data_IF_078606637819
#
_entry.id   IF_078606637819
#
_cell.length_a   1.000
_cell.length_b   1.000
_cell.length_c   1.000
_cell.angle_alpha   90.00
_cell.angle_beta   90.00
_cell.angle_gamma   90.00
#
_symmetry.space_group_name_H-M   'P 1'
#
loop_
_entity.id
_entity.type
_entity.pdbx_description
1 polymer ?
#
# COMPACT_ATOMS: atom_id res chain seq x y z
N UNK A 1 1.23 -14.51 0.13
CA UNK A 1 0.61 -13.41 -1.44
C UNK A 1 -1.11 -13.32 -0.63
N UNK A 2 -2.14 -12.20 -1.39
CA UNK A 2 -3.36 -12.32 -0.57
C UNK A 2 -3.71 -13.86 -2.13
N UNK A 3 -4.17 -14.63 -2.20
CA UNK A 3 -4.60 -15.38 -3.24
C UNK A 3 -6.03 -15.06 -2.80
N UNK A 4 -6.13 -13.92 -2.60
CA UNK A 4 -8.28 -13.70 -2.52
C UNK A 4 -9.04 -13.72 -3.87
N UNK A 5 -9.47 -14.55 -4.95
CA UNK A 5 -10.60 -14.32 -5.67
C UNK A 5 -11.54 -13.55 -5.47
N UNK A 6 -12.06 -13.06 -6.52
CA UNK A 6 -13.57 -12.33 -6.36
C UNK A 6 -14.51 -13.28 -5.38
N UNK A 7 -14.45 -14.18 -5.99
CA UNK A 7 -15.58 -15.25 -5.11
C UNK A 7 -15.51 -15.08 -3.25
N UNK A 8 -14.23 -15.17 -3.56
CA UNK A 8 -13.53 -15.16 -1.63
C UNK A 8 -14.10 -13.96 -0.98
N UNK A 9 -13.72 -12.59 -1.82
CA UNK A 9 -14.12 -11.77 -1.09
C UNK A 9 -15.38 -11.23 -1.10
N UNK A 10 -16.48 -11.99 -1.63
CA UNK A 10 -17.91 -11.88 -1.82
C UNK A 10 -18.26 -12.49 -0.29
N UNK A 11 -17.77 -13.61 -0.15
CA UNK A 11 -18.24 -14.87 0.87
C UNK A 11 -17.82 -14.16 2.21
N UNK A 12 -16.60 -13.19 2.28
CA UNK A 12 -15.88 -12.63 3.05
C UNK A 12 -16.83 -11.00 3.47
N UNK A 13 -17.14 -10.44 2.27
CA UNK A 13 -17.93 -9.24 2.36
C UNK A 13 -19.53 -10.07 2.88
N UNK A 14 -20.30 -11.00 2.52
CA UNK A 14 -21.31 -11.24 2.98
C UNK A 14 -21.43 -11.49 4.90
N UNK A 15 -20.25 -12.50 5.33
CA UNK A 15 -19.77 -12.73 6.31
C UNK A 15 -19.47 -11.37 7.25
N UNK A 16 -18.85 -10.55 6.77
CA UNK A 16 -18.75 -9.10 7.20
C UNK A 16 -20.05 -8.32 7.61
N UNK A 17 -20.95 -8.58 6.60
CA UNK A 17 -22.24 -7.83 6.60
C UNK A 17 -23.11 -8.48 7.73
N UNK A 18 -23.27 -9.85 7.65
CA UNK A 18 -24.00 -10.83 8.56
C UNK A 18 -23.60 -10.54 10.33
N UNK A 19 -21.90 -10.47 10.83
CA UNK A 19 -21.90 -10.20 11.87
C UNK A 19 -21.66 -8.59 12.70
N UNK A 20 -21.34 -7.50 11.51
CA UNK A 20 -21.53 -6.37 12.05
C UNK A 20 -22.63 -5.90 11.52
N UNK A 21 -23.14 -6.32 10.40
CA UNK A 21 -24.70 -5.40 10.09
C UNK A 21 -24.31 -4.56 8.96
N UNK A 22 -25.38 -4.70 8.22
CA UNK A 22 -25.10 -4.29 7.17
C UNK A 22 -25.21 -2.75 7.08
N UNK A 23 -25.93 -1.86 7.64
CA UNK A 23 -26.39 -0.80 8.28
C UNK A 23 -25.31 -0.29 8.72
N UNK A 24 -24.34 -1.10 9.64
CA UNK A 24 -23.78 0.08 10.40
C UNK A 24 -22.05 -0.49 10.17
N UNK A 25 -21.64 -1.55 9.03
CA UNK A 25 -20.87 -1.30 8.62
C UNK A 25 -20.41 -0.01 7.69
N UNK A 26 -21.16 0.39 6.79
CA UNK A 26 -21.13 2.27 6.47
C UNK A 26 -20.40 3.03 7.43
N UNK A 27 -21.38 2.91 8.11
CA UNK A 27 -21.56 4.00 9.30
C UNK A 27 -20.28 3.91 9.95
N UNK A 28 -19.29 2.97 10.24
CA UNK A 28 -18.25 3.06 10.91
C UNK A 28 -16.99 2.88 10.35
N UNK A 29 -16.93 2.32 8.63
CA UNK A 29 -16.35 3.04 7.92
C UNK A 29 -15.96 4.64 7.59
N UNK A 30 -17.27 5.21 7.43
CA UNK A 30 -17.56 6.72 7.29
C UNK A 30 -16.74 7.30 8.41
N UNK A 31 -16.97 6.82 9.54
CA UNK A 31 -16.60 7.52 11.03
C UNK A 31 -14.75 7.36 10.74
N UNK A 32 -14.42 6.80 10.56
CA UNK A 32 -13.13 6.08 10.43
C UNK A 32 -12.51 6.99 9.66
N UNK A 33 -12.89 6.65 8.35
CA UNK A 33 -12.56 7.93 7.16
C UNK A 33 -12.46 9.47 7.63
N UNK A 34 -13.81 10.23 8.17
CA UNK A 34 -13.83 11.49 8.95
C UNK A 34 -12.92 11.17 9.55
N UNK A 35 -12.43 10.90 10.31
CA UNK A 35 -11.20 10.69 11.42
C UNK A 35 -10.17 10.87 11.04
N UNK A 36 -9.85 10.19 10.06
CA UNK A 36 -8.33 10.51 9.09
C UNK A 36 -8.48 11.54 8.33
N UNK A 37 -9.95 12.37 7.71
CA UNK A 37 -9.71 13.14 7.45
C UNK A 37 -9.11 14.55 8.38
N UNK A 38 -9.73 14.00 9.33
CA UNK A 38 -9.63 15.40 9.98
C UNK A 38 -7.96 15.33 10.93
N UNK A 39 -7.30 14.34 10.81
CA UNK A 39 -5.97 14.12 11.06
C UNK A 39 -5.03 14.57 10.15
N UNK A 40 -5.42 14.82 8.79
CA UNK A 40 -4.87 15.23 7.81
C UNK A 40 -5.00 16.40 7.29
N UNK A 41 -6.07 16.98 8.13
CA UNK A 41 -6.52 19.01 7.84
C UNK A 41 -5.97 19.06 8.64
N UNK A 42 -5.75 18.69 10.04
CA UNK A 42 -4.80 19.10 11.07
C UNK A 42 -3.19 19.47 10.81
N UNK A 43 -2.44 18.40 10.44
CA UNK A 43 -1.48 18.56 10.17
C UNK A 43 -0.77 19.18 9.04
N UNK A 44 -1.86 19.16 8.12
CA UNK A 44 -1.77 20.36 6.94
C UNK A 44 -1.53 21.67 7.57
N UNK A 45 -2.66 22.04 8.51
CA UNK A 45 -2.35 23.70 9.03
C UNK A 45 -1.46 23.50 9.66
N UNK A 46 -0.93 22.84 10.52
CA UNK A 46 0.41 22.97 11.42
C UNK A 46 1.30 22.96 10.30
N UNK A 47 1.22 22.05 9.51
CA UNK A 47 2.47 22.66 8.32
C UNK A 47 2.54 23.71 7.92
N UNK A 48 1.25 24.36 7.91
CA UNK A 48 0.92 25.89 7.06
C UNK A 48 1.60 26.52 7.95
N UNK A 49 1.19 26.56 9.09
CA UNK A 49 1.78 27.52 10.09
C UNK A 49 3.15 27.49 10.35
N UNK A 50 3.66 26.29 10.12
CA UNK A 50 5.40 25.94 10.69
C UNK A 50 5.92 27.34 9.51
N UNK A 51 5.40 26.68 7.77
CA UNK A 51 5.80 27.08 6.71
C UNK A 51 6.08 28.77 6.25
N UNK A 52 4.71 29.43 6.53
CA UNK A 52 4.35 30.98 7.27
C UNK A 52 5.81 31.75 8.05
N UNK A 53 5.48 31.01 9.16
CA UNK A 53 6.37 31.39 10.32
C UNK A 53 7.89 31.09 10.03
N UNK A 54 8.57 30.27 9.99
CA UNK A 54 9.39 29.83 9.69
C UNK A 54 10.47 30.72 8.57
N UNK A 55 9.40 31.04 7.33
CA UNK A 55 9.82 31.63 6.40
C UNK A 55 10.46 30.64 4.86
N UNK A 56 10.72 29.67 5.48
CA UNK A 56 10.64 28.45 4.81
C UNK A 56 10.00 27.83 3.64
N UNK A 57 10.29 28.95 2.51
CA UNK A 57 9.66 28.74 1.43
C UNK A 57 9.73 27.34 0.92
N UNK A 58 8.48 26.59 1.14
CA UNK A 58 8.70 25.39 0.29
C UNK A 58 9.92 24.30 0.79
N UNK A 59 9.68 23.46 2.05
CA UNK A 59 10.44 22.60 2.34
C UNK A 59 10.44 21.16 1.15
N UNK A 60 10.82 21.59 0.17
CA UNK A 60 10.83 20.13 -0.98
C UNK A 60 9.60 19.36 -1.13
N UNK A 61 8.34 19.71 -0.64
CA UNK A 61 7.30 18.98 -0.96
C UNK A 61 7.09 18.03 -2.47
N UNK A 62 7.41 18.92 -3.42
CA UNK A 62 6.97 18.81 -4.79
C UNK A 62 8.44 17.08 -4.94
N UNK A 63 9.73 16.95 -4.16
CA UNK A 63 10.48 15.93 -4.23
C UNK A 63 9.74 14.42 -4.01
N UNK A 64 8.66 14.82 -2.76
CA UNK A 64 8.14 13.21 -1.90
C UNK A 64 7.06 13.04 -2.78
N UNK A 65 6.44 14.01 -3.43
CA UNK A 65 5.25 13.95 -4.55
C UNK A 65 5.43 12.90 -5.82
N UNK A 66 6.73 12.89 -6.08
CA UNK A 66 7.39 12.21 -7.43
C UNK A 66 7.52 11.02 -7.45
N UNK A 67 7.58 10.54 -5.91
CA UNK A 67 7.87 9.11 -5.52
C UNK A 67 6.91 8.26 -6.05
N UNK A 68 6.27 7.98 -7.71
CA UNK A 68 5.03 6.93 -7.94
C UNK A 68 5.40 5.68 -7.37
N UNK A 69 4.54 5.23 -6.00
CA UNK A 69 4.25 4.40 -5.82
C UNK A 69 4.25 2.97 -6.57
N UNK A 70 3.83 3.14 -7.53
CA UNK A 70 3.99 2.18 -8.50
C UNK A 70 5.48 1.81 -9.26
N UNK A 71 6.26 2.66 -9.29
CA UNK A 71 7.43 2.38 -9.55
C UNK A 71 8.31 1.62 -8.55
N UNK A 72 8.23 2.15 -7.18
CA UNK A 72 8.44 1.34 -5.84
C UNK A 72 8.04 -0.32 -6.22
N UNK A 73 7.04 -0.12 -6.19
CA UNK A 73 5.85 -1.65 -6.44
C UNK A 73 6.51 -2.27 -8.14
N UNK A 74 6.40 -1.97 -8.81
CA UNK A 74 7.05 -2.42 -9.81
C UNK A 74 8.61 -3.50 -9.40
N UNK A 75 9.37 -2.00 -8.87
CA UNK A 75 10.75 -2.76 -8.86
C UNK A 75 11.11 -3.52 -7.80
N UNK A 76 10.09 -3.83 -6.56
CA UNK A 76 10.03 -4.80 -5.60
C UNK A 76 9.20 -6.17 -6.04
N UNK A 77 8.10 -6.05 -7.30
CA UNK A 77 7.67 -7.22 -8.07
C UNK A 77 8.90 -7.94 -8.75
N UNK A 78 9.47 -6.97 -9.32
CA UNK A 78 10.86 -7.45 -10.53
C UNK A 78 11.70 -8.33 -9.52
N UNK A 79 12.55 -7.85 -8.52
CA UNK A 79 13.42 -8.38 -7.52
C UNK A 79 12.93 -10.09 -7.34
N UNK A 80 11.31 -10.11 -7.37
CA UNK A 80 11.23 -11.43 -6.67
C UNK A 80 11.39 -12.56 -8.34
N UNK A 81 11.63 -12.68 -9.48
CA UNK A 81 11.16 -13.68 -10.46
C UNK A 81 12.99 -14.00 -11.16
N UNK A 82 14.22 -13.50 -10.24
CA UNK A 82 15.39 -13.95 -10.45
C UNK A 82 16.01 -14.94 -9.55
N UNK A 83 15.45 -15.73 -8.76
CA UNK A 83 15.97 -17.03 -8.40
C UNK A 83 15.12 -18.32 -9.14
N UNK A 84 15.43 -18.76 -10.70
CA UNK A 84 15.75 -19.92 -11.50
C UNK A 84 16.95 -20.85 -10.65
N UNK A 85 17.28 -21.56 -10.10
CA UNK A 85 18.20 -22.75 -10.15
C UNK A 85 18.85 -22.97 -11.39
N UNK A 86 19.47 -22.38 -11.93
CA UNK A 86 20.38 -22.65 -13.45
C UNK A 86 21.94 -23.82 -12.71
N UNK A 87 22.07 -24.41 -11.68
CA UNK A 87 22.91 -25.12 -11.72
C UNK A 87 22.52 -26.55 -11.87
N UNK A 88 22.01 -27.06 -13.07
CA UNK A 88 22.25 -28.62 -13.38
C UNK A 88 22.65 -28.90 -14.73
N UNK A 89 23.47 -28.32 -15.40
CA UNK A 89 24.52 -28.93 -16.65
C UNK A 89 25.44 -28.65 -16.83
N UNK A 90 26.41 -29.59 -15.71
CA UNK A 90 27.91 -29.64 -16.07
C UNK A 90 28.57 -31.08 -14.63
N UNK A 91 28.51 -31.88 -14.70
CA UNK A 91 28.52 -32.96 -13.94
C UNK A 91 28.44 -34.47 -14.24
N UNK A 92 28.36 -34.48 -15.66
CA UNK A 92 28.08 -35.94 -16.41
C UNK A 92 28.99 -35.95 -17.67
N UNK A 93 30.33 -36.14 -17.63
CA UNK A 93 31.22 -36.01 -18.94
C UNK A 93 32.72 -36.40 -17.98
N UNK A 94 32.54 -37.19 -16.97
CA UNK A 94 33.98 -37.51 -16.11
C UNK A 94 33.40 -39.02 -15.49
N UNK A 95 33.07 -40.32 -16.32
CA UNK A 95 33.02 -41.52 -15.58
C UNK A 95 32.43 -42.28 -16.81
N UNK A 96 32.92 -42.77 -17.47
CA UNK A 96 33.26 -44.27 -18.56
C UNK A 96 32.70 -44.27 -19.70
#
# INVERSE_FOLDING_TARGET
>A
MLDIGFFELLVIAIIGLLVVGPEKLPKYIAQGVKMLRNVKDMASKAKDDIVQSAGIKDLDLKNLSNLDPSKLANNVFDDKEETKPQAQKKFDQDAT
#
